data_IF_499618764903
#
_entry.id   IF_499618764903
#
_cell.length_a   1.000
_cell.length_b   1.000
_cell.length_c   1.000
_cell.angle_alpha   90.00
_cell.angle_beta   90.00
_cell.angle_gamma   90.00
#
_symmetry.space_group_name_H-M   'P 1'
#
loop_
_entity.id
_entity.type
_entity.pdbx_description
1 polymer ?
#
# COMPACT_ATOMS: atom_id res chain seq x y z
N UNK A 1 23.13 4.16 -11.15
CA UNK A 1 21.81 4.35 -11.09
C UNK A 1 21.69 3.16 -11.64
N UNK A 2 20.44 2.34 -9.92
CA UNK A 2 20.14 1.03 -10.68
C UNK A 2 18.65 1.68 -11.62
N UNK A 3 18.66 0.40 -12.14
CA UNK A 3 17.06 0.99 -13.54
C UNK A 3 16.12 0.38 -12.71
N UNK A 4 15.28 1.40 -12.79
CA UNK A 4 13.57 1.29 -11.85
C UNK A 4 13.39 0.31 -12.98
N UNK A 5 12.91 -0.21 -12.58
CA UNK A 5 12.15 -1.66 -13.14
C UNK A 5 10.43 -1.76 -12.94
N UNK A 6 9.91 -1.13 -11.97
CA UNK A 6 8.36 -0.54 -12.02
C UNK A 6 7.78 -0.50 -13.23
N UNK A 7 6.69 -1.10 -13.68
CA UNK A 7 5.72 -0.77 -14.77
C UNK A 7 5.17 0.23 -14.77
N UNK A 8 4.55 0.72 -15.95
CA UNK A 8 3.31 1.10 -15.65
C UNK A 8 1.74 0.15 -16.97
N UNK A 9 1.50 0.63 -17.02
CA UNK A 9 0.10 0.06 -18.22
C UNK A 9 0.29 0.60 -19.36
N UNK A 10 0.45 0.48 -20.11
CA UNK A 10 0.17 0.24 -21.81
C UNK A 10 -0.57 1.74 -22.15
N UNK A 11 0.58 2.86 -22.91
CA UNK A 11 -0.71 4.44 -23.24
C UNK A 11 -0.99 5.31 -21.61
N UNK A 12 -0.15 4.72 -20.78
CA UNK A 12 -0.61 5.97 -19.57
C UNK A 12 -0.35 7.33 -20.21
N UNK A 13 -0.80 8.46 -20.04
CA UNK A 13 -0.58 9.90 -20.14
C UNK A 13 1.21 9.94 -19.37
N UNK A 14 1.99 10.86 -20.05
CA UNK A 14 3.17 11.14 -19.32
C UNK A 14 2.88 12.02 -17.77
N UNK A 15 1.62 12.93 -18.08
CA UNK A 15 1.65 13.35 -16.92
C UNK A 15 1.60 13.02 -15.68
N UNK A 16 0.74 11.80 -15.93
CA UNK A 16 0.62 10.44 -14.45
C UNK A 16 1.97 9.88 -14.14
N UNK A 17 2.58 9.19 -15.10
CA UNK A 17 3.80 8.69 -15.03
C UNK A 17 4.86 9.75 -14.10
N UNK A 18 5.12 11.18 -14.73
CA UNK A 18 5.64 12.03 -13.98
C UNK A 18 5.14 12.49 -12.41
N UNK A 19 3.82 12.44 -12.20
CA UNK A 19 3.20 12.50 -11.19
C UNK A 19 3.52 11.60 -9.72
N UNK A 20 3.65 10.52 -10.45
CA UNK A 20 4.08 9.08 -9.65
C UNK A 20 5.74 9.09 -9.32
N UNK A 21 6.07 9.19 -10.70
CA UNK A 21 7.69 9.37 -10.21
C UNK A 21 8.02 10.41 -9.01
N UNK A 22 7.42 11.39 -9.19
CA UNK A 22 7.53 12.53 -8.27
C UNK A 22 7.41 12.12 -6.62
N UNK A 23 6.06 11.31 -6.71
CA UNK A 23 5.93 11.05 -5.53
C UNK A 23 6.47 10.07 -4.70
N UNK A 24 6.99 8.78 -5.13
CA UNK A 24 8.02 8.08 -5.41
C UNK A 24 9.22 8.69 -4.87
N UNK A 25 9.76 9.33 -5.59
CA UNK A 25 11.17 10.59 -5.21
C UNK A 25 10.65 11.21 -4.10
N UNK A 26 9.53 12.08 -3.92
CA UNK A 26 9.32 12.54 -2.21
C UNK A 26 9.31 11.77 -1.31
N UNK A 27 8.61 10.32 -1.50
CA UNK A 27 8.69 9.66 -0.26
C UNK A 27 9.96 9.09 0.06
N UNK A 28 10.79 9.04 -0.99
CA UNK A 28 12.17 8.05 -0.80
C UNK A 28 12.97 9.03 0.01
N UNK A 29 12.82 10.80 -0.34
CA UNK A 29 13.49 11.48 0.20
C UNK A 29 13.19 11.65 1.80
N UNK A 30 12.02 11.60 1.71
CA UNK A 30 11.41 12.49 2.99
C UNK A 30 10.67 11.37 4.02
N UNK A 31 10.42 10.20 3.51
CA UNK A 31 9.35 9.18 4.54
C UNK A 31 10.72 8.35 5.66
N UNK A 32 9.91 7.73 6.31
CA UNK A 32 10.82 7.14 7.35
C UNK A 32 11.25 5.63 6.59
N UNK A 33 12.11 4.89 7.65
CA UNK A 33 12.91 3.73 7.07
C UNK A 33 12.10 2.84 6.37
N UNK A 34 11.04 2.23 6.61
CA UNK A 34 10.27 1.56 6.40
C UNK A 34 9.39 1.86 5.02
N UNK A 35 8.80 3.12 4.35
CA UNK A 35 8.50 3.54 3.53
C UNK A 35 9.57 3.86 2.63
N UNK A 36 10.89 4.01 2.61
CA UNK A 36 11.63 4.09 1.46
C UNK A 36 12.30 2.75 1.26
N UNK A 37 11.94 1.75 2.21
CA UNK A 37 12.57 0.23 1.63
C UNK A 37 10.85 -0.35 1.15
N UNK A 38 10.21 -0.27 1.53
CA UNK A 38 8.50 -0.58 0.79
C UNK A 38 8.88 0.37 -0.94
N UNK A 39 9.09 1.16 -0.43
CA UNK A 39 9.34 2.57 -2.52
C UNK A 39 10.27 2.23 -2.88
N UNK A 40 11.37 1.42 -2.53
CA UNK A 40 12.92 1.01 -3.15
C UNK A 40 12.05 0.00 -3.63
N UNK A 41 11.76 -1.40 -2.79
CA UNK A 41 11.77 -3.00 -3.40
C UNK A 41 9.80 -2.75 -4.92
N UNK A 42 9.32 -1.44 -4.51
CA UNK A 42 8.48 -1.74 -5.93
C UNK A 42 9.14 -1.02 -7.05
N UNK A 43 10.13 0.13 -7.18
CA UNK A 43 10.89 0.41 -7.91
C UNK A 43 11.78 -0.89 -8.39
N UNK A 44 12.40 -1.48 -7.63
CA UNK A 44 13.12 -2.32 -8.41
C UNK A 44 12.71 -3.57 -8.43
N UNK A 45 11.08 -4.04 -7.93
CA UNK A 45 10.35 -4.87 -9.17
C UNK A 45 9.64 -5.01 -10.28
N UNK A 46 9.49 -6.00 -10.78
CA UNK A 46 8.18 -5.79 -12.13
C UNK A 46 6.61 -4.97 -11.52
N UNK A 47 6.57 -4.78 -10.72
CA UNK A 47 5.41 -3.98 -9.84
C UNK A 47 4.86 -3.65 -11.26
N UNK A 48 3.17 -3.20 -11.55
CA UNK A 48 2.35 -2.59 -12.32
C UNK A 48 1.98 -1.88 -11.72
N UNK A 49 1.78 -0.68 -12.14
CA UNK A 49 1.13 0.59 -11.70
C UNK A 49 0.33 1.33 -12.66
N UNK A 50 -1.30 0.80 -12.75
CA UNK A 50 -2.18 1.48 -12.91
C UNK A 50 -2.95 2.73 -13.13
N UNK A 51 -3.19 3.80 -14.18
CA UNK A 51 -3.68 4.51 -13.67
C UNK A 51 -5.39 4.89 -14.51
N UNK A 52 -6.45 4.96 -14.01
CA UNK A 52 -7.78 4.62 -14.61
C UNK A 52 -8.86 5.55 -13.59
N UNK A 53 -10.11 5.69 -14.47
CA UNK A 53 -11.41 6.73 -13.82
C UNK A 53 -11.63 5.94 -12.66
N UNK A 54 -11.75 6.90 -11.66
CA UNK A 54 -12.47 6.38 -9.92
C UNK A 54 -13.71 5.12 -10.32
N UNK A 55 -14.31 5.63 -11.76
CA UNK A 55 -15.38 4.82 -11.68
C UNK A 55 -14.66 3.17 -12.29
N UNK A 56 -13.59 3.10 -12.46
CA UNK A 56 -13.35 1.44 -12.86
C UNK A 56 -13.29 0.84 -11.96
N UNK A 57 -12.73 0.99 -10.82
CA UNK A 57 -12.36 -0.07 -9.69
C UNK A 57 -13.27 0.47 -8.16
N UNK A 58 -14.16 2.04 -8.12
CA UNK A 58 -14.96 2.43 -7.27
C UNK A 58 -14.38 3.03 -6.15
N UNK A 59 -12.94 2.82 -5.98
CA UNK A 59 -11.92 3.11 -5.32
C UNK A 59 -11.32 4.58 -5.96
N UNK A 60 -10.23 5.65 -4.98
CA UNK A 60 -9.25 6.62 -5.19
C UNK A 60 -7.82 5.75 -5.35
N UNK A 61 -7.55 4.32 -5.04
CA UNK A 61 -6.44 3.45 -5.23
C UNK A 61 -7.25 2.28 -4.19
N UNK A 62 -6.32 1.15 -5.29
CA UNK A 62 -6.45 -0.30 -4.62
C UNK A 62 -5.43 -0.90 -4.89
N UNK A 63 -5.02 -1.81 -4.31
CA UNK A 63 -3.94 -3.08 -4.95
C UNK A 63 -4.87 -4.39 -4.75
N UNK A 64 -4.03 -5.48 -5.58
CA UNK A 64 -4.86 -6.68 -6.52
C UNK A 64 -3.73 -7.54 -7.18
N UNK A 65 -3.70 -8.69 -7.22
CA UNK A 65 -3.21 -9.77 -8.00
C UNK A 65 -3.75 -9.36 -9.64
N UNK A 66 -2.23 -9.04 -10.54
CA UNK A 66 -2.43 -9.00 -11.88
C UNK A 66 -2.66 -9.85 -12.47
N UNK A 67 -2.78 -10.93 -12.26
CA UNK A 67 -3.17 -12.67 -12.82
C UNK A 67 -3.85 -13.59 -11.98
N UNK A 68 -4.64 -14.55 -12.18
CA UNK A 68 -4.80 -15.55 -11.79
C UNK A 68 -4.21 -16.35 -11.50
N UNK A 69 -3.05 -16.14 -12.42
CA UNK A 69 -1.72 -17.70 -12.72
C UNK A 69 -1.10 -17.50 -11.97
N UNK A 70 -1.16 -16.60 -10.59
CA UNK A 70 -0.06 -16.71 -9.82
C UNK A 70 -0.48 -17.75 -9.00
N UNK A 71 -1.48 -18.23 -8.63
CA UNK A 71 -2.28 -19.69 -7.88
C UNK A 71 -1.02 -20.51 -8.46
N UNK A 72 -1.02 -20.69 -10.01
CA UNK A 72 -0.25 -22.31 -10.40
C UNK A 72 0.81 -21.66 -10.11
N UNK A 73 1.37 -20.47 -10.23
CA UNK A 73 2.96 -20.79 -9.69
C UNK A 73 3.56 -20.75 -7.93
N UNK A 74 2.23 -20.37 -7.29
CA UNK A 74 2.76 -20.75 -6.10
C UNK A 74 2.71 -22.64 -5.73
N UNK A 75 2.70 -23.13 -6.85
CA UNK A 75 2.68 -24.64 -6.09
C UNK A 75 4.05 -24.70 -7.53
N UNK A 76 4.74 -24.49 -7.84
CA UNK A 76 5.88 -25.16 -8.29
C UNK A 76 6.99 -24.02 -8.90
N UNK A 77 6.44 -22.70 -7.86
CA UNK A 77 7.98 -21.82 -8.30
C UNK A 77 8.01 -21.16 -7.02
N UNK A 78 9.30 -21.05 -6.26
CA UNK A 78 9.92 -20.40 -5.09
C UNK A 78 9.98 -18.73 -5.54
N UNK A 79 9.38 -18.11 -4.98
CA UNK A 79 9.66 -16.30 -5.54
C UNK A 79 10.07 -15.73 -3.72
N UNK A 80 11.33 -14.63 -4.64
CA UNK A 80 12.03 -13.48 -3.72
C UNK A 80 10.37 -12.47 -3.53
N UNK A 81 10.89 -11.77 -2.31
CA UNK A 81 10.02 -10.83 -2.17
C UNK A 81 9.50 -9.75 -3.47
N UNK A 82 10.56 -9.45 -4.35
CA UNK A 82 10.79 -8.64 -5.19
C UNK A 82 9.96 -10.07 -6.63
N UNK A 83 10.53 -10.57 -6.54
CA UNK A 83 9.44 -11.43 -7.83
C UNK A 83 8.05 -11.46 -7.70
N UNK A 84 7.71 -11.66 -6.51
CA UNK A 84 6.41 -11.55 -5.95
C UNK A 84 5.71 -10.39 -6.07
N UNK A 85 6.02 -9.02 -5.95
CA UNK A 85 5.75 -7.75 -6.16
C UNK A 85 5.50 -7.65 -7.41
N UNK A 86 5.66 -8.46 -8.27
CA UNK A 86 6.17 -8.81 -9.58
C UNK A 86 4.62 -8.98 -10.15
N UNK A 87 3.70 -9.62 -9.15
CA UNK A 87 2.79 -10.32 -9.45
C UNK A 87 1.81 -9.14 -8.91
N UNK A 88 1.84 -8.03 -8.52
CA UNK A 88 1.13 -7.36 -8.03
C UNK A 88 0.98 -5.67 -8.23
N UNK A 89 -0.31 -5.29 -8.34
CA UNK A 89 -0.95 -4.03 -9.06
C UNK A 89 -1.24 -3.63 -8.06
N UNK A 90 -0.67 -1.96 -8.16
CA UNK A 90 -1.57 -0.93 -7.67
C UNK A 90 -2.18 0.17 -8.57
N UNK A 91 -3.64 0.17 -8.76
CA UNK A 91 -4.24 1.21 -9.14
C UNK A 91 -4.53 2.21 -8.36
N UNK A 92 -4.16 3.89 -9.11
CA UNK A 92 -4.28 5.27 -8.62
C UNK A 92 -5.77 5.61 -9.80
N UNK A 93 -6.34 6.26 -8.80
CA UNK A 93 -7.26 6.94 -9.51
C UNK A 93 -7.02 8.28 -10.18
N UNK A 94 -7.55 8.52 -11.56
CA UNK A 94 -6.93 10.19 -12.39
C UNK A 94 -6.94 10.79 -11.67
N UNK A 95 -8.72 10.77 -11.04
CA UNK A 95 -9.28 12.27 -10.18
C UNK A 95 -8.67 12.27 -9.10
N UNK A 96 -7.62 11.83 -8.39
CA UNK A 96 -6.91 11.62 -7.36
C UNK A 96 -5.49 12.03 -7.55
N UNK A 97 -4.92 11.95 -8.55
CA UNK A 97 -4.31 12.71 -8.89
C UNK A 97 -4.37 14.52 -9.44
N UNK A 98 -5.37 14.45 -10.35
CA UNK A 98 -5.61 15.60 -10.69
C UNK A 98 -6.45 16.11 -9.85
N UNK A 99 -7.03 16.09 -8.85
CA UNK A 99 -7.59 17.11 -7.83
C UNK A 99 -6.61 16.44 -5.95
N UNK A 100 -6.06 15.87 -6.29
CA UNK A 100 -5.49 15.91 -4.69
C UNK A 100 -4.08 16.30 -5.20
N UNK A 101 -3.79 16.94 -6.06
CA UNK A 101 -2.46 16.61 -6.41
C UNK A 101 -1.42 15.74 -6.28
N UNK A 102 -0.16 16.20 -6.00
CA UNK A 102 0.90 15.18 -5.67
C UNK A 102 0.85 15.11 -4.19
N UNK A 103 0.23 15.56 -3.25
CA UNK A 103 -0.65 15.09 -1.80
C UNK A 103 -1.38 13.53 -2.17
N UNK A 104 -2.36 13.60 -2.95
CA UNK A 104 -3.17 12.48 -3.08
C UNK A 104 -2.32 11.03 -3.42
N UNK A 105 -1.35 11.62 -4.44
CA UNK A 105 -0.17 10.54 -5.16
C UNK A 105 0.67 9.95 -4.16
N UNK A 106 1.32 11.04 -3.08
CA UNK A 106 2.10 10.49 -2.10
C UNK A 106 1.31 9.70 -1.53
N UNK A 107 0.39 9.95 -0.54
CA UNK A 107 -0.94 9.21 0.14
C UNK A 107 -1.05 8.18 -0.34
N UNK A 108 -1.63 8.17 -1.56
CA UNK A 108 -2.25 6.72 -2.31
C UNK A 108 -0.73 5.48 -2.08
N UNK A 109 0.42 6.03 -2.82
CA UNK A 109 1.40 5.08 -2.72
C UNK A 109 2.11 4.93 -1.43
N UNK A 110 1.94 5.74 -0.26
CA UNK A 110 2.13 5.39 1.26
C UNK A 110 1.05 4.43 1.80
N UNK A 111 0.11 4.44 1.34
CA UNK A 111 -0.95 3.17 2.23
C UNK A 111 -0.92 2.23 1.26
N UNK A 112 -1.20 2.42 -0.06
CA UNK A 112 -1.56 1.11 -0.95
C UNK A 112 0.18 0.05 -1.62
N UNK A 113 1.28 1.19 -1.26
CA UNK A 113 2.40 0.68 -1.33
C UNK A 113 2.78 -0.62 0.03
N UNK A 114 1.85 -0.36 1.20
CA UNK A 114 1.92 -0.81 1.88
C UNK A 114 1.60 -2.34 1.58
N UNK A 115 0.30 -2.00 1.03
CA UNK A 115 -1.00 -3.55 0.94
C UNK A 115 0.25 -3.77 0.05
N UNK A 116 0.53 -3.39 -0.91
CA UNK A 116 1.63 -4.34 -2.04
C UNK A 116 2.49 -4.88 -1.53
N UNK A 117 3.24 -4.49 -0.59
CA UNK A 117 4.54 -5.01 0.16
C UNK A 117 3.72 -6.83 0.95
N UNK A 118 2.40 -5.93 2.08
CA UNK A 118 2.11 -7.07 2.32
C UNK A 118 1.29 -8.48 1.31
N UNK A 119 0.91 -8.04 0.28
CA UNK A 119 0.63 -8.79 -0.48
C UNK A 119 1.86 -9.38 -1.32
N UNK A 120 2.89 -9.41 -1.47
CA UNK A 120 4.56 -9.55 -1.80
C UNK A 120 4.29 -10.91 -0.61
N UNK A 121 4.67 -10.08 0.32
CA UNK A 121 5.28 -10.71 1.42
C UNK A 121 4.27 -12.19 1.61
N UNK A 122 3.16 -12.06 1.15
CA UNK A 122 2.17 -13.70 1.77
C UNK A 122 2.49 -14.43 0.12
N UNK A 123 2.70 -13.86 -0.99
CA UNK A 123 2.73 -14.58 -1.84
C UNK A 123 4.35 -15.10 -1.85
N UNK A 124 5.28 -14.53 -1.37
CA UNK A 124 7.19 -15.08 -1.33
C UNK A 124 7.00 -15.72 -0.14
N UNK A 125 6.44 -15.75 1.15
CA UNK A 125 6.46 -16.54 2.33
C UNK A 125 5.68 -18.30 1.86
N UNK A 126 4.28 -17.92 1.30
CA UNK A 126 3.64 -19.03 0.96
C UNK A 126 4.66 -20.41 0.15
N UNK A 127 5.14 -19.19 -0.94
CA UNK A 127 6.09 -19.77 -2.38
C UNK A 127 7.15 -20.81 -1.56
N UNK A 128 7.55 -20.24 -0.76
CA UNK A 128 8.78 -20.94 0.64
C UNK A 128 8.06 -21.49 1.69
N UNK A 129 7.46 -21.71 1.67
CA UNK A 129 6.57 -22.55 2.52
C UNK A 129 7.44 -24.16 3.10
N UNK A 130 7.61 -24.96 2.15
CA UNK A 130 8.81 -26.04 2.22
C UNK A 130 9.56 -25.89 3.11
N UNK A 131 10.39 -24.43 3.14
CA UNK A 131 11.47 -24.27 3.62
C UNK A 131 10.93 -23.53 5.23
N UNK A 132 9.79 -23.02 5.05
CA UNK A 132 9.44 -22.06 6.38
C UNK A 132 8.17 -22.23 6.71
N UNK A 133 7.64 -23.43 6.63
CA UNK A 133 6.04 -23.52 6.85
C UNK A 133 5.24 -22.79 8.04
N UNK A 134 5.67 -22.71 9.26
CA UNK A 134 5.21 -21.55 10.37
C UNK A 134 5.56 -20.26 9.95
N UNK A 135 6.38 -19.66 8.64
CA UNK A 135 6.55 -18.31 8.58
C UNK A 135 5.43 -17.79 7.49
N UNK A 136 4.61 -18.48 6.89
CA UNK A 136 3.61 -18.21 6.11
C UNK A 136 2.71 -16.92 6.94
N UNK A 137 2.94 -15.36 5.98
CA UNK A 137 2.30 -14.49 6.21
C UNK A 137 0.99 -14.37 5.30
N UNK A 138 -0.19 -14.38 6.49
CA UNK A 138 -1.47 -14.06 5.77
C UNK A 138 -2.62 -12.66 6.36
N UNK A 139 -2.35 -11.98 6.47
CA UNK A 139 -2.88 -10.97 7.53
C UNK A 139 -4.23 -10.75 7.11
N UNK A 140 -4.82 -10.47 8.29
CA UNK A 140 -6.22 -9.86 7.49
C UNK A 140 -6.36 -8.72 7.09
N UNK A 141 -7.52 -7.94 6.69
CA UNK A 141 -7.81 -6.74 6.15
C UNK A 141 -7.79 -5.90 7.52
N UNK A 142 -8.06 -6.43 8.15
CA UNK A 142 -8.03 -5.49 9.92
C UNK A 142 -6.61 -5.05 10.24
N UNK A 143 -5.48 -5.81 9.92
CA UNK A 143 -3.96 -5.85 10.19
C UNK A 143 -3.57 -5.37 8.95
N UNK A 144 -4.02 -5.60 7.89
CA UNK A 144 -3.66 -4.50 6.33
C UNK A 144 -3.74 -3.27 6.52
N UNK A 145 -5.34 -2.78 7.16
CA UNK A 145 -5.43 -1.35 6.93
C UNK A 145 -4.84 -0.77 8.12
N UNK A 146 -4.71 -1.59 9.12
CA UNK A 146 -3.95 -0.83 10.47
C UNK A 146 -2.66 -0.18 10.36
N UNK A 147 -1.64 -1.58 9.67
CA UNK A 147 -0.60 -1.39 9.44
C UNK A 147 -0.30 -0.18 8.32
N UNK A 148 -1.41 0.09 7.24
CA UNK A 148 -1.39 1.24 6.36
C UNK A 148 -1.76 2.08 6.84
N UNK A 149 -2.57 2.19 7.78
CA UNK A 149 -3.05 3.72 8.35
C UNK A 149 -1.65 4.45 9.63
N UNK A 150 -0.91 3.20 10.18
CA UNK A 150 0.21 3.58 10.86
C UNK A 150 1.11 4.25 10.06
N UNK A 151 1.31 3.56 8.95
CA UNK A 151 2.49 4.01 7.75
C UNK A 151 2.04 5.20 7.24
N UNK A 152 0.82 5.48 6.80
CA UNK A 152 0.17 6.91 6.54
C UNK A 152 0.46 8.23 7.49
N UNK A 153 0.44 7.76 9.07
CA UNK A 153 0.22 8.45 10.09
C UNK A 153 1.97 9.04 10.41
N UNK A 154 2.56 7.90 10.17
CA UNK A 154 4.11 8.14 10.46
C UNK A 154 4.82 8.88 9.46
N UNK A 155 4.39 8.60 8.04
CA UNK A 155 4.64 9.70 6.43
C UNK A 155 4.47 11.02 7.07
N UNK A 156 3.23 11.72 7.33
CA UNK A 156 2.17 12.72 7.72
C UNK A 156 2.93 13.84 8.64
N UNK A 157 3.49 12.46 9.96
CA UNK A 157 4.54 13.03 10.99
C UNK A 157 6.14 13.35 10.17
N UNK A 158 6.62 12.22 9.27
CA UNK A 158 7.72 12.95 8.91
C UNK A 158 7.74 14.41 7.78
N UNK A 159 6.76 14.56 7.52
CA UNK A 159 6.72 15.67 6.20
C UNK A 159 6.54 16.94 6.94
N UNK A 160 5.56 16.77 8.59
CA UNK A 160 5.38 17.80 9.14
C UNK A 160 5.42 19.12 8.45
N UNK A 161 3.77 19.10 7.25
CA UNK A 161 3.89 19.96 6.91
C UNK A 161 1.95 20.69 7.20
N UNK A 162 1.33 21.48 7.61
CA UNK A 162 0.23 21.84 8.19
C UNK A 162 -0.81 21.13 7.29
N UNK A 163 -1.20 21.11 6.11
CA UNK A 163 -1.43 20.47 5.11
C UNK A 163 -1.63 19.10 5.40
N UNK A 164 -0.60 18.53 5.41
CA UNK A 164 -0.71 17.11 5.66
C UNK A 164 -0.82 16.98 7.68
N UNK A 165 -0.70 17.14 8.00
CA UNK A 165 -1.04 16.89 9.45
C UNK A 165 -2.51 17.32 10.12
N UNK A 166 -2.94 18.24 9.44
CA UNK A 166 -4.53 18.48 9.07
C UNK A 166 -5.48 17.04 8.92
N UNK A 167 -4.94 16.95 7.58
CA UNK A 167 -5.32 15.59 7.09
C UNK A 167 -5.48 14.85 7.75
N UNK A 168 -4.13 14.55 8.28
CA UNK A 168 -4.13 13.30 9.47
C UNK A 168 -5.13 13.08 10.67
N UNK A 169 -5.39 14.65 11.19
CA UNK A 169 -6.25 14.69 12.18
C UNK A 169 -7.39 14.12 11.35
N UNK A 170 -8.13 15.20 10.57
CA UNK A 170 -9.48 14.87 10.08
C UNK A 170 -10.26 13.32 10.00
N UNK A 171 -8.69 12.58 9.51
CA UNK A 171 -8.82 11.42 9.04
C UNK A 171 -8.62 10.34 10.40
N UNK A 172 -8.56 10.83 11.33
CA UNK A 172 -8.44 10.39 12.41
C UNK A 172 -6.91 9.52 13.01
N UNK A 173 -6.02 9.53 12.10
CA UNK A 173 -4.67 9.02 12.10
C UNK A 173 -4.48 9.78 12.72
N UNK A 174 -3.94 10.91 12.97
CA UNK A 174 -2.78 11.80 13.91
C UNK A 174 -3.96 12.25 15.16
N UNK A 175 -3.46 12.16 15.92
CA UNK A 175 -3.66 13.07 17.38
C UNK A 175 -2.99 14.05 17.52
N UNK A 176 -3.30 15.21 18.63
CA UNK A 176 -2.65 16.36 19.11
C UNK A 176 -2.61 16.58 20.50
N UNK A 177 -1.26 16.28 21.19
CA UNK A 177 -1.37 16.58 22.84
C UNK A 177 -1.35 17.97 23.22
N UNK A 178 -1.85 18.34 24.13
CA UNK A 178 -1.91 19.58 24.84
C UNK A 178 -1.04 20.73 24.61
N UNK A 179 0.36 20.46 24.70
CA UNK A 179 1.37 20.98 23.65
C UNK A 179 1.77 21.05 22.33
N UNK A 180 0.91 21.17 22.16
CA UNK A 180 0.69 20.75 20.18
C UNK A 180 1.44 20.22 19.46
N UNK A 181 1.89 19.03 20.16
CA UNK A 181 2.84 17.83 19.34
C UNK A 181 2.05 17.06 18.29
N UNK A 182 2.01 16.58 17.61
CA UNK A 182 1.12 15.69 16.60
C UNK A 182 1.89 14.08 17.04
N UNK A 183 0.78 13.17 17.39
CA UNK A 183 1.39 11.59 16.96
C UNK A 183 0.01 10.81 16.06
N UNK A 184 0.68 9.46 15.69
CA UNK A 184 -0.13 8.49 15.45
C UNK A 184 -0.90 8.07 16.57
N UNK A 185 -2.38 8.33 16.35
CA UNK A 185 -3.46 7.87 17.10
C UNK A 185 -3.94 6.27 16.59
N UNK A 186 -3.59 5.45 17.65
CA UNK A 186 -4.24 4.26 17.70
C UNK A 186 -5.07 4.07 17.91
N UNK A 187 -6.41 4.56 18.71
CA UNK A 187 -7.85 4.58 19.10
C UNK A 187 -8.21 5.26 18.04
N UNK A 188 -7.68 6.50 17.24
CA UNK A 188 -8.49 7.13 16.34
C UNK A 188 -8.20 5.94 14.74
N UNK A 189 -7.61 5.22 14.78
CA UNK A 189 -7.40 4.22 13.42
C UNK A 189 -8.34 3.14 13.77
N UNK A 190 -8.26 2.49 15.47
CA UNK A 190 -9.27 1.22 15.72
C UNK A 190 -10.97 2.11 15.31
N UNK A 191 -11.17 3.20 15.77
CA UNK A 191 -11.97 3.51 15.39
C UNK A 191 -12.69 4.15 13.82
N UNK A 192 -11.44 4.74 13.07
CA UNK A 192 -12.12 4.36 11.74
C UNK A 192 -12.35 3.04 11.15
N UNK A 193 -11.07 2.20 11.23
CA UNK A 193 -11.67 0.97 10.62
C UNK A 193 -12.64 0.11 11.20
N UNK A 194 -13.72 0.69 12.15
CA UNK A 194 -14.65 0.63 12.79
C UNK A 194 -15.65 0.89 11.87
N UNK A 195 -15.45 2.18 12.10
CA UNK A 195 -16.83 3.10 11.85
C UNK A 195 -16.58 3.30 9.74
N UNK A 196 -16.14 3.06 9.34
CA UNK A 196 -15.51 3.39 7.56
C UNK A 196 -15.35 2.15 7.03
N UNK A 197 -14.96 1.17 7.49
CA UNK A 197 -15.17 -0.22 7.09
C UNK A 197 -15.45 -1.92 7.91
N UNK A 198 -16.24 -0.92 8.97
CA UNK A 198 -16.50 -2.23 9.43
C UNK A 198 -16.03 -3.53 10.49
N UNK A 199 -14.90 -3.38 10.79
CA UNK A 199 -13.70 -4.00 10.99
C UNK A 199 -13.31 -3.62 12.58
N UNK A 200 -13.18 -5.13 13.21
CA UNK A 200 -12.71 -4.67 14.56
C UNK A 200 -11.62 -6.32 14.62
N UNK A 201 -10.78 -6.07 16.26
CA UNK A 201 -9.51 -6.42 16.15
C UNK A 201 -9.96 -8.17 16.27
N UNK A 202 -10.83 -7.90 17.75
CA UNK A 202 -11.42 -9.04 18.17
C UNK A 202 -13.15 -9.50 17.47
N UNK A 203 -13.28 -8.97 16.55
CA UNK A 203 -14.50 -9.51 15.76
C UNK A 203 -14.58 -9.82 14.37
N UNK A 204 -15.00 -8.24 13.57
CA UNK A 204 -14.95 -8.73 11.84
C UNK A 204 -13.62 -8.35 11.56
N UNK A 205 -12.61 -9.42 11.53
CA UNK A 205 -10.75 -8.51 10.80
C UNK A 205 -11.19 -8.84 9.65
N UNK A 206 -12.39 -8.69 8.69
CA UNK A 206 -12.28 -9.21 7.57
C UNK A 206 -11.56 -10.09 6.38
N UNK A 207 -11.60 -10.29 5.62
CA UNK A 207 -10.52 -11.63 4.55
C UNK A 207 -9.61 -11.32 4.44
N UNK A 208 -8.68 -12.20 4.82
CA UNK A 208 -6.98 -12.83 4.37
C UNK A 208 -6.84 -12.11 3.20
N UNK A 209 -5.70 -11.84 3.06
CA UNK A 209 -4.77 -11.04 2.31
C UNK A 209 -5.05 -12.60 1.03
N UNK A 210 -4.62 -13.59 1.48
CA UNK A 210 -5.05 -14.68 0.61
C UNK A 210 -6.22 -14.61 0.23
N UNK A 211 -7.39 -14.54 0.55
CA UNK A 211 -8.87 -14.26 -0.24
C UNK A 211 -9.26 -13.07 -0.84
N UNK A 212 -8.64 -11.46 -0.41
CA UNK A 212 -8.31 -10.51 -0.89
C UNK A 212 -7.91 -10.98 -2.33
N UNK A 213 -6.55 -11.68 -2.47
CA UNK A 213 -6.32 -11.93 -3.80
C UNK A 213 -6.78 -12.91 -4.81
N UNK A 214 -7.45 -13.76 -4.08
CA UNK A 214 -8.29 -14.93 -4.62
C UNK A 214 -7.07 -15.95 -4.73
N UNK A 215 -6.24 -16.63 -3.68
CA UNK A 215 -5.50 -17.53 -3.61
C UNK A 215 -6.20 -18.44 -2.87
N UNK A 216 -6.28 -19.49 -3.76
CA UNK A 216 -6.67 -21.40 -3.31
C UNK A 216 -5.98 -22.43 -3.24
N UNK A 217 -5.04 -22.03 -3.78
CA UNK A 217 -3.70 -22.85 -3.40
C UNK A 217 -3.74 -24.14 -2.25
#
# INVERSE_FOLDING_TARGET
MVPILMRFDDGIDKKYTDSINAAFATILAKGTAQQKQVMQAILDSNMLVQVGPVAQRNASGQTFLISATTNAKLLTTRMSLEEALGEVCIFIAKETIDTGGQRGCEGTFVHEGQHAFDFADAISSYSNRDVSPLGVSNPSLYELEWAAHQTAGKYMLAINKPDYLQEGMDLMILGKKDDGTYFVNDDGIRKRLNDSYGLQEDGNTGPTAFQMMGIVV
#
